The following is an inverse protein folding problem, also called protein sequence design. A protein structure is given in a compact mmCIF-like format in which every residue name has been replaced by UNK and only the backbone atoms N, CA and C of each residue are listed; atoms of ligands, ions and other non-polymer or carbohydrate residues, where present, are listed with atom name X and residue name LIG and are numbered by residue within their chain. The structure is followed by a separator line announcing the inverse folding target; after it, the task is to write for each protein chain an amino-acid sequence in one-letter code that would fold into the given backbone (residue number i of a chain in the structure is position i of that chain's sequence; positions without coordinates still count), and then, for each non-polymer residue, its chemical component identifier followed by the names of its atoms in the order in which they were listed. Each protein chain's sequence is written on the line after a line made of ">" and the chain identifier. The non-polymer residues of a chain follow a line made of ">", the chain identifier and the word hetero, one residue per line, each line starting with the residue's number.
data_IF_357339510194
#
_entry.id   IF_357339510194
#
_cell.length_a   1.000
_cell.length_b   1.000
_cell.length_c   1.000
_cell.angle_alpha   90.00
_cell.angle_beta   90.00
_cell.angle_gamma   90.00
#
_symmetry.space_group_name_H-M   'P 1'
#
loop_
_entity.id
_entity.type
_entity.pdbx_description
1 polymer ?
#
# COMPACT_ATOMS: atom_id res chain seq x y z
N UNK A 1 5.58 36.35 -12.17
CA UNK A 1 6.36 34.77 -11.41
C UNK A 1 7.63 35.19 -11.86
N UNK A 2 8.66 34.43 -11.43
CA UNK A 2 10.39 34.54 -11.26
C UNK A 2 10.47 33.79 -11.90
N UNK A 3 11.65 33.84 -13.47
CA UNK A 3 11.35 32.64 -14.60
C UNK A 3 12.60 31.92 -14.02
N UNK A 4 13.33 32.36 -12.40
CA UNK A 4 14.28 30.82 -11.91
C UNK A 4 13.71 30.02 -11.00
N UNK A 5 12.26 30.85 -10.90
CA UNK A 5 11.41 29.79 -9.63
C UNK A 5 10.65 28.91 -10.48
N UNK A 6 10.24 28.99 -11.84
CA UNK A 6 9.01 27.91 -13.23
C UNK A 6 10.69 27.05 -13.41
N UNK A 7 12.02 27.06 -13.51
CA UNK A 7 12.94 26.44 -13.72
C UNK A 7 13.53 25.90 -12.66
N UNK A 8 13.31 26.27 -12.12
CA UNK A 8 13.65 25.24 -10.22
C UNK A 8 12.19 24.27 -10.12
N UNK A 9 11.31 25.05 -10.05
CA UNK A 9 10.25 23.99 -10.32
C UNK A 9 9.77 23.07 -11.35
N UNK A 10 9.82 23.23 -12.51
CA UNK A 10 10.22 22.26 -13.43
C UNK A 10 11.01 21.12 -13.18
N UNK A 11 12.47 21.51 -12.84
CA UNK A 11 13.57 20.62 -12.61
C UNK A 11 13.97 20.07 -11.27
N UNK A 12 13.20 20.81 -10.30
CA UNK A 12 13.69 19.73 -8.87
C UNK A 12 12.54 19.76 -8.34
N UNK A 13 11.27 20.12 -8.74
CA UNK A 13 9.89 20.40 -8.14
C UNK A 13 9.55 21.13 -6.74
N UNK A 14 8.53 20.67 -6.32
CA UNK A 14 8.62 22.27 -4.85
C UNK A 14 8.59 21.04 -4.26
N UNK A 15 9.89 21.47 -2.97
CA UNK A 15 9.69 20.51 -1.74
C UNK A 15 8.38 21.20 -0.52
N UNK A 16 8.21 22.39 -1.15
CA UNK A 16 6.69 22.63 -0.22
C UNK A 16 5.83 21.68 -0.61
N UNK A 17 5.47 21.51 -1.28
CA UNK A 17 4.50 20.84 -1.82
C UNK A 17 4.98 19.11 -1.34
N UNK A 18 5.61 18.71 -1.46
CA UNK A 18 6.09 16.82 -0.65
C UNK A 18 5.25 16.45 0.14
N UNK A 19 4.98 17.67 1.47
CA UNK A 19 4.11 17.17 2.67
C UNK A 19 2.92 17.46 2.25
N UNK A 20 2.24 17.36 1.55
CA UNK A 20 1.10 17.70 0.92
C UNK A 20 0.88 15.87 0.07
N UNK A 21 1.76 16.14 -0.72
CA UNK A 21 1.89 14.85 -1.65
C UNK A 21 2.45 13.51 -0.32
N UNK A 22 2.87 12.94 -0.11
CA UNK A 22 2.71 12.13 1.13
C UNK A 22 1.99 12.20 1.88
N UNK A 23 0.87 12.92 2.30
CA UNK A 23 -0.46 13.24 3.24
C UNK A 23 -1.55 12.59 2.16
N UNK A 24 -1.59 12.97 1.17
CA UNK A 24 -2.76 12.63 -0.12
C UNK A 24 -2.61 10.67 -0.03
N UNK A 25 -1.00 10.38 -0.56
CA UNK A 25 -1.08 8.89 -1.03
C UNK A 25 -1.14 8.12 0.09
N UNK A 26 -0.82 8.80 1.51
CA UNK A 26 -0.96 8.24 2.22
C UNK A 26 -2.15 7.49 2.96
N UNK A 27 -3.29 8.76 2.87
CA UNK A 27 -4.61 8.84 3.50
C UNK A 27 -4.98 8.01 2.23
N UNK A 28 -4.99 8.42 0.95
CA UNK A 28 -6.06 7.09 -0.18
C UNK A 28 -5.38 6.06 -0.19
N UNK A 29 -4.08 5.70 -0.32
CA UNK A 29 -3.73 4.32 0.13
C UNK A 29 -4.46 3.43 1.24
N UNK A 30 -4.29 4.29 2.55
CA UNK A 30 -4.68 3.76 3.90
C UNK A 30 -6.25 3.30 3.82
N UNK A 31 -6.88 4.21 2.76
CA UNK A 31 -8.19 4.66 3.16
C UNK A 31 -8.57 3.28 2.01
N UNK A 32 -8.36 2.82 0.67
CA UNK A 32 -8.41 1.91 -0.22
C UNK A 32 -8.16 0.47 0.67
N UNK A 33 -7.17 0.49 1.69
CA UNK A 33 -7.06 -0.90 2.78
C UNK A 33 -7.62 -1.23 4.13
N UNK A 34 -8.36 0.28 4.30
CA UNK A 34 -8.99 -0.04 5.70
C UNK A 34 -10.55 -0.57 4.85
N UNK A 35 -10.91 0.31 3.79
CA UNK A 35 -12.27 0.11 3.10
C UNK A 35 -12.24 -1.77 2.32
N UNK A 36 -11.69 -2.08 2.28
CA UNK A 36 -11.07 -3.04 1.37
C UNK A 36 -11.20 -4.27 2.38
N UNK A 37 -10.48 -3.80 3.42
CA UNK A 37 -10.08 -4.67 4.56
C UNK A 37 -11.80 -4.78 5.30
N UNK A 38 -12.14 -3.68 6.05
CA UNK A 38 -13.59 -3.51 5.95
C UNK A 38 -14.72 -4.37 5.13
N UNK A 39 -14.71 -4.19 4.32
CA UNK A 39 -15.70 -5.32 3.28
C UNK A 39 -15.63 -6.66 3.53
N UNK A 40 -14.38 -7.22 3.52
CA UNK A 40 -13.76 -8.58 4.01
C UNK A 40 -14.53 -9.00 4.99
N UNK A 41 -14.07 -8.20 6.29
CA UNK A 41 -14.88 -8.38 7.76
C UNK A 41 -15.81 -8.72 7.49
N UNK A 42 -17.03 -7.58 7.38
CA UNK A 42 -18.28 -7.25 8.06
C UNK A 42 -19.21 -7.65 6.75
N UNK A 43 -18.97 -7.59 5.26
CA UNK A 43 -19.89 -8.39 4.85
C UNK A 43 -20.08 -9.83 4.21
N UNK A 44 -21.46 -10.04 4.31
CA UNK A 44 -21.56 -11.54 3.81
C UNK A 44 -20.77 -11.88 2.69
N UNK A 45 -19.75 -12.38 2.72
CA UNK A 45 -19.54 -13.43 1.88
C UNK A 45 -18.05 -12.53 1.32
N UNK A 46 -17.80 -11.63 2.65
CA UNK A 46 -16.54 -10.70 1.36
C UNK A 46 -15.07 -11.21 1.89
N UNK A 47 -15.17 -12.35 2.60
CA UNK A 47 -13.64 -12.78 2.94
C UNK A 47 -13.38 -14.48 1.56
N UNK A 48 -14.41 -14.58 1.03
CA UNK A 48 -14.31 -15.76 -0.09
C UNK A 48 -13.72 -15.58 -0.94
N UNK A 49 -13.26 -14.14 -2.09
CA UNK A 49 -12.37 -14.51 -2.99
C UNK A 49 -10.61 -14.93 -2.13
N UNK A 50 -10.78 -13.88 -1.02
CA UNK A 50 -9.29 -13.95 -0.25
C UNK A 50 -9.10 -15.93 0.12
N UNK A 51 -10.08 -16.28 0.25
CA UNK A 51 -10.07 -17.98 0.86
C UNK A 51 -10.39 -18.71 -0.38
N UNK A 52 -10.82 -18.45 -1.49
CA UNK A 52 -10.42 -19.27 -3.05
C UNK A 52 -8.89 -19.19 -3.64
N UNK A 53 -8.41 -17.89 -3.75
CA UNK A 53 -7.31 -17.52 -4.04
C UNK A 53 -6.07 -18.40 -2.98
N UNK A 54 -5.99 -18.51 -1.77
CA UNK A 54 -5.63 -19.25 -0.45
C UNK A 54 -5.45 -20.80 -1.12
N UNK A 55 -6.87 -21.49 -1.51
CA UNK A 55 -7.17 -22.80 -1.48
C UNK A 55 -6.60 -23.14 -2.77
N UNK A 56 -6.57 -22.31 -3.83
CA UNK A 56 -6.05 -22.50 -4.74
C UNK A 56 -4.38 -22.61 -5.16
N UNK A 57 -3.89 -21.73 -4.40
CA UNK A 57 -1.98 -21.49 -3.39
C UNK A 57 -1.87 -22.84 -2.79
N UNK A 58 -2.80 -23.64 -2.21
CA UNK A 58 -2.53 -24.94 -1.45
C UNK A 58 -2.15 -24.30 0.05
N UNK A 59 -2.23 -23.08 0.68
CA UNK A 59 -2.16 -22.89 2.05
C UNK A 59 -2.54 -23.62 3.09
N UNK A 60 -2.06 -23.64 4.13
CA UNK A 60 -2.33 -24.43 5.26
C UNK A 60 -3.20 -23.10 5.78
N UNK A 61 -4.42 -23.89 6.46
CA UNK A 61 -5.56 -23.27 7.23
C UNK A 61 -6.35 -22.12 6.35
N UNK A 62 -6.80 -21.89 5.23
CA UNK A 62 -7.03 -20.91 3.88
C UNK A 62 -8.02 -19.89 5.01
N UNK A 63 -9.08 -20.47 5.39
CA UNK A 63 -10.11 -19.87 6.42
C UNK A 63 -9.35 -18.71 7.37
N UNK A 64 -9.10 -19.46 8.09
CA UNK A 64 -8.33 -18.66 9.29
C UNK A 64 -6.92 -17.68 8.42
N UNK A 65 -6.48 -17.79 7.56
CA UNK A 65 -5.43 -16.74 6.45
C UNK A 65 -6.25 -15.91 6.17
N UNK A 66 -7.07 -16.06 5.82
CA UNK A 66 -8.32 -14.97 5.16
C UNK A 66 -8.87 -14.10 5.79
N UNK A 67 -9.08 -14.58 6.73
CA UNK A 67 -9.59 -13.65 8.15
C UNK A 67 -8.37 -12.64 8.33
N UNK A 68 -6.85 -13.63 8.53
CA UNK A 68 -5.93 -12.84 9.00
C UNK A 68 -5.79 -11.77 8.28
N UNK A 69 -5.54 -12.09 7.19
CA UNK A 69 -5.38 -11.16 5.79
C UNK A 69 -5.96 -9.95 5.73
N UNK A 70 -7.33 -10.21 6.05
CA UNK A 70 -8.36 -9.15 5.81
C UNK A 70 -8.62 -8.31 7.22
N UNK A 71 -7.93 -8.89 8.40
CA UNK A 71 -7.84 -8.01 9.89
C UNK A 71 -6.85 -7.02 9.51
N UNK A 72 -5.52 -7.51 8.56
CA UNK A 72 -4.33 -6.89 8.45
C UNK A 72 -4.41 -5.77 7.57
N UNK A 73 -5.20 -5.30 6.67
CA UNK A 73 -5.50 -4.92 5.69
C UNK A 73 -6.39 -3.57 6.23
N UNK A 74 -7.42 -4.00 7.33
CA UNK A 74 -8.39 -3.32 8.14
C UNK A 74 -7.70 -2.31 9.15
N UNK A 75 -7.07 -3.16 9.71
CA UNK A 75 -6.11 -2.64 10.91
C UNK A 75 -4.79 -1.90 10.60
N UNK A 76 -4.10 -2.31 9.33
CA UNK A 76 -3.00 -1.36 9.15
C UNK A 76 -3.59 -0.18 8.13
N UNK A 77 -4.64 -0.12 7.17
CA UNK A 77 -5.12 0.51 6.45
C UNK A 77 -5.53 1.46 6.91
N UNK A 78 -6.47 1.25 8.42
CA UNK A 78 -6.53 2.53 9.55
C UNK A 78 -5.69 3.24 10.08
N UNK A 79 -4.53 2.53 10.64
CA UNK A 79 -3.60 3.68 11.23
C UNK A 79 -2.72 4.05 10.21
N UNK A 80 -2.58 3.28 9.15
CA UNK A 80 -1.93 4.30 8.04
C UNK A 80 -2.68 5.80 7.45
N UNK A 81 -3.62 5.56 7.18
CA UNK A 81 -5.13 6.65 7.00
C UNK A 81 -4.60 7.80 8.11
N UNK A 82 -4.86 7.33 9.73
CA UNK A 82 -4.52 8.44 10.63
C UNK A 82 -3.23 8.75 10.44
N UNK A 83 -1.80 8.21 10.17
CA UNK A 83 -0.60 8.33 10.14
C UNK A 83 -0.12 7.87 11.64
N UNK A 84 -0.40 7.01 12.29
CA UNK A 84 -0.55 6.81 13.73
C UNK A 84 0.59 4.84 13.17
N UNK A 85 1.38 4.53 14.05
CA UNK A 85 3.01 3.37 13.37
C UNK A 85 2.72 3.02 12.06
N UNK A 86 2.65 4.22 11.04
CA UNK A 86 2.70 4.34 10.38
C UNK A 86 3.86 3.41 9.05
N UNK A 87 5.11 3.55 9.78
CA UNK A 87 5.92 2.29 8.90
C UNK A 87 6.02 1.27 9.34
N UNK A 88 5.41 0.15 10.77
CA UNK A 88 5.30 -1.01 10.80
C UNK A 88 3.80 -1.26 9.85
N UNK A 89 2.85 -0.67 10.34
CA UNK A 89 1.42 -0.60 9.34
C UNK A 89 2.23 -1.05 7.30
N UNK A 90 2.91 -0.17 7.17
CA UNK A 90 3.35 -0.30 5.74
C UNK A 90 4.17 -1.53 5.29
N UNK A 91 5.24 -1.77 6.25
CA UNK A 91 5.77 -3.28 6.48
C UNK A 91 4.90 -4.55 6.04
N UNK A 92 3.67 -4.06 6.76
CA UNK A 92 2.57 -5.57 7.28
C UNK A 92 2.26 -5.67 5.70
N UNK A 93 1.32 -4.29 5.47
CA UNK A 93 1.05 -4.29 3.61
C UNK A 93 1.84 -4.66 2.74
N UNK A 94 2.88 -4.02 2.80
CA UNK A 94 4.03 -4.81 1.92
C UNK A 94 4.28 -6.09 1.57
N UNK A 95 4.57 -7.07 2.90
CA UNK A 95 4.21 -8.17 3.21
C UNK A 95 2.68 -8.65 2.61
N UNK A 96 1.97 -8.58 2.89
CA UNK A 96 0.52 -8.92 2.28
C UNK A 96 0.66 -8.82 0.81
N UNK A 97 1.07 -7.67 0.42
CA UNK A 97 1.02 -7.74 -1.08
C UNK A 97 1.72 -8.28 -2.47
N UNK A 98 3.52 -8.25 -1.33
CA UNK A 98 4.10 -8.90 -2.17
C UNK A 98 3.69 -9.99 -1.94
N UNK A 99 3.28 -10.96 -0.90
CA UNK A 99 2.38 -12.49 -0.80
C UNK A 99 1.33 -12.33 -1.93
N UNK A 100 0.42 -11.77 -2.20
CA UNK A 100 -0.56 -11.66 -3.18
C UNK A 100 -0.24 -11.53 -4.18
N UNK A 101 0.79 -10.68 -4.93
CA UNK A 101 1.52 -11.09 -6.32
C UNK A 101 1.96 -12.07 -6.34
N UNK A 102 2.72 -12.49 -5.56
CA UNK A 102 3.49 -13.81 -5.69
C UNK A 102 2.69 -15.37 -6.49
N UNK A 103 1.52 -15.15 -5.10
CA UNK A 103 0.90 -16.34 -4.76
C UNK A 103 -0.68 -16.40 -5.98
N UNK A 104 -0.96 -15.05 -6.29
CA UNK A 104 -1.98 -15.21 -7.50
C UNK A 104 -1.77 -14.32 -8.65
N UNK A 105 -1.63 -12.65 -8.35
CA UNK A 105 -1.53 -11.63 -9.54
C UNK A 105 -0.63 -12.15 -10.65
N UNK A 106 0.62 -13.04 -10.10
CA UNK A 106 1.93 -13.34 -11.27
C UNK A 106 1.12 -14.87 -12.15
N UNK A 107 -0.29 -15.13 -11.90
CA UNK A 107 -1.25 -16.30 -12.17
C UNK A 107 -1.93 -15.60 -13.51
N UNK A 108 -2.06 -14.24 -13.48
CA UNK A 108 -3.00 -13.64 -14.44
C UNK A 108 -1.98 -13.90 -15.74
N UNK A 109 -0.85 -12.84 -15.66
CA UNK A 109 -0.19 -12.85 -16.51
C UNK A 109 -0.21 -13.91 -17.60
N UNK A 110 -0.16 -12.99 -19.00
CA UNK A 110 -0.44 -14.10 -20.03
C UNK A 110 0.70 -14.63 -20.44
N UNK A 111 0.86 -16.14 -20.86
CA UNK A 111 2.03 -17.22 -20.97
C UNK A 111 2.32 -16.76 -22.20
N UNK A 112 3.82 -16.50 -22.52
CA UNK A 112 4.31 -16.49 -24.13
C UNK A 112 4.80 -15.57 -24.43
N UNK A 113 4.58 -14.11 -23.52
CA UNK A 113 4.96 -12.59 -23.71
C UNK A 113 6.15 -12.67 -24.11
N UNK A 114 6.78 -11.40 -25.02
CA UNK A 114 8.54 -10.74 -24.76
C UNK A 114 8.71 -10.29 -23.46
N UNK A 115 9.57 -10.15 -23.23
CA UNK A 115 10.48 -9.74 -21.84
C UNK A 115 10.01 -8.49 -21.56
N UNK A 116 10.07 -7.83 -22.43
CA UNK A 116 9.19 -6.25 -22.76
C UNK A 116 7.69 -6.06 -22.08
N UNK A 117 7.13 -6.86 -23.30
CA UNK A 117 5.48 -6.74 -22.88
C UNK A 117 5.12 -7.92 -21.44
N UNK A 118 6.28 -8.38 -20.79
CA UNK A 118 5.68 -9.20 -19.92
C UNK A 118 5.75 -8.63 -18.50
N UNK A 119 7.09 -7.33 -18.57
CA UNK A 119 7.51 -6.58 -17.57
C UNK A 119 6.59 -4.71 -17.80
N UNK A 120 5.69 -4.98 -18.98
CA UNK A 120 4.69 -3.49 -18.84
C UNK A 120 3.34 -4.34 -18.22
N UNK A 121 3.14 -5.72 -18.58
CA UNK A 121 1.72 -6.21 -18.01
C UNK A 121 2.25 -6.25 -16.50
N UNK A 122 3.11 -6.67 -15.59
CA UNK A 122 3.87 -6.80 -14.10
C UNK A 122 3.79 -5.67 -13.84
N UNK A 123 4.18 -4.53 -13.77
CA UNK A 123 3.98 -3.14 -13.68
C UNK A 123 2.63 -2.93 -13.66
N UNK A 124 1.55 -3.38 -14.69
CA UNK A 124 0.60 -3.15 -14.66
C UNK A 124 -0.39 -3.45 -13.38
N UNK A 125 0.10 -4.42 -12.84
CA UNK A 125 -0.83 -5.21 -11.94
C UNK A 125 -0.56 -4.19 -10.66
N UNK A 126 -1.91 -3.88 -9.84
CA UNK A 126 -1.88 -2.92 -9.00
C UNK A 126 -1.04 -3.72 -7.29
N UNK A 127 -1.14 -4.97 -7.28
CA UNK A 127 -0.43 -5.22 -5.95
C UNK A 127 0.87 -4.79 -6.20
N UNK A 128 1.69 -4.95 -7.14
CA UNK A 128 2.70 -4.25 -7.64
C UNK A 128 3.47 -2.70 -7.49
N UNK A 129 2.20 -2.01 -7.95
CA UNK A 129 2.19 -0.54 -7.38
C UNK A 129 1.87 -0.03 -6.45
N UNK A 130 1.45 -0.92 -5.46
CA UNK A 130 0.82 -0.72 -3.74
C UNK A 130 2.24 -1.13 -3.57
N UNK A 131 3.00 -2.23 -3.77
CA UNK A 131 4.03 -2.32 -2.93
C UNK A 131 5.25 -1.40 -3.49
N UNK A 132 5.69 -0.50 -4.31
CA UNK A 132 6.31 0.40 -4.85
C UNK A 132 5.53 1.59 -3.70
N UNK A 133 4.48 1.65 -3.50
CA UNK A 133 4.12 3.19 -2.50
C UNK A 133 4.03 2.66 -1.26
N UNK A 134 4.24 1.24 -0.82
CA UNK A 134 4.63 1.33 0.67
C UNK A 134 5.83 1.14 1.29
N UNK A 135 6.78 0.80 -0.15
CA UNK A 135 8.87 0.96 -0.20
C UNK A 135 8.53 2.86 0.10
N UNK A 136 8.21 3.64 -1.34
CA UNK A 136 8.23 4.87 -0.81
C UNK A 136 7.77 5.70 0.57
N UNK A 137 6.31 5.28 1.21
CA UNK A 137 6.30 5.91 2.26
C UNK A 137 7.16 5.23 3.03
N UNK A 138 7.76 4.08 3.65
CA UNK A 138 8.68 3.50 4.18
C UNK A 138 9.94 4.36 4.03
N UNK A 139 10.27 4.91 2.88
CA UNK A 139 11.62 5.46 2.88
C UNK A 139 11.22 7.28 2.92
N UNK A 140 9.82 7.45 2.39
CA UNK A 140 9.80 9.17 2.86
C UNK A 140 9.27 9.77 4.61
N UNK A 141 9.03 8.44 5.03
CA UNK A 141 8.07 8.88 6.47
C UNK A 141 6.98 9.21 6.33
N UNK A 142 6.03 9.47 7.77
CA UNK A 142 4.97 9.36 7.28
C UNK A 142 3.90 10.76 7.69
N UNK A 143 5.04 11.75 7.01
CA UNK A 143 5.16 12.96 6.78
C UNK A 143 4.47 14.05 7.98
N UNK A 144 4.42 15.06 7.79
CA UNK A 144 4.40 15.95 8.67
C UNK A 144 3.05 15.99 9.43
N UNK A 145 2.47 15.92 8.85
CA UNK A 145 0.50 15.39 8.63
C UNK A 145 0.11 14.21 9.33
N UNK A 146 0.69 13.93 10.36
CA UNK A 146 0.47 12.27 10.81
C UNK A 146 0.69 12.58 12.49
N UNK A 147 0.09 11.56 12.98
CA UNK A 147 0.12 11.73 14.84
C UNK A 147 2.00 10.72 14.63
N UNK A 148 2.27 9.98 14.29
CA UNK A 148 3.88 9.76 14.46
C UNK A 148 4.61 10.72 14.37
N UNK A 149 4.71 11.67 13.17
CA UNK A 149 5.49 13.28 13.67
C UNK A 149 4.96 14.00 14.38
N UNK A 150 4.01 14.25 15.34
CA UNK A 150 3.20 14.44 16.34
C UNK A 150 3.96 14.04 17.63
N UNK A 151 3.65 12.76 18.00
CA UNK A 151 4.31 12.27 19.03
C UNK A 151 5.87 12.14 18.74
N UNK A 152 6.33 11.98 17.64
CA UNK A 152 8.21 12.22 17.89
C UNK A 152 8.71 13.17 18.33
N UNK A 153 7.63 14.94 18.15
CA UNK A 153 8.34 15.46 18.50
C UNK A 153 8.04 16.16 19.53
N UNK A 154 7.02 15.18 20.32
CA UNK A 154 6.81 15.11 22.24
C UNK A 154 8.06 14.05 22.64
N UNK A 155 8.25 13.03 22.38
CA UNK A 155 9.35 12.00 22.82
C UNK A 155 10.54 12.20 22.93
N UNK A 156 11.21 13.53 21.34
CA UNK A 156 12.25 13.65 21.15
C UNK A 156 13.19 15.09 21.55
N UNK A 157 11.75 15.98 22.57
CA UNK A 157 12.01 16.97 23.12
C UNK A 157 12.84 16.70 24.73
#
# INVERSE_FOLDING_TARGET
>A
MDWKRLVQFALLGSGDLEQYAILLVRVSVGLFFAISGANKLFVADGTKPVYETLVKSKASFPHQLAYFVSGIEFVCGSLLTVGFLSSPACVALLIDMTVATLTSALSTLPKGLSPLSWLDDFLYLPEVLYVLFFIWLICSGPGKFSVDYWLAGQLLR
#
